data_IF_525395428706
#
_entry.id   IF_525395428706
#
_cell.length_a   1.000
_cell.length_b   1.000
_cell.length_c   1.000
_cell.angle_alpha   90.00
_cell.angle_beta   90.00
_cell.angle_gamma   90.00
#
_symmetry.space_group_name_H-M   'P 1'
#
loop_
_entity.id
_entity.type
_entity.pdbx_description
1 polymer ?
#
# COMPACT_ATOMS: atom_id res chain seq x y z
N UNK A 1 -11.70 13.00 -21.51
CA UNK A 1 -10.33 13.20 -20.38
C UNK A 1 -11.31 12.75 -18.91
N UNK A 2 -12.49 13.29 -18.24
CA UNK A 2 -12.79 13.00 -17.68
C UNK A 2 -13.11 11.21 -17.12
N UNK A 3 -13.92 10.49 -18.11
CA UNK A 3 -13.59 9.13 -18.12
C UNK A 3 -12.64 8.40 -17.56
N UNK A 4 -11.39 8.49 -18.18
CA UNK A 4 -10.12 8.27 -17.94
C UNK A 4 -9.12 8.75 -16.53
N UNK A 5 -9.62 10.10 -15.81
CA UNK A 5 -9.12 10.21 -14.97
C UNK A 5 -10.28 9.39 -13.62
N UNK A 6 -11.60 9.09 -14.17
CA UNK A 6 -12.79 8.16 -12.91
C UNK A 6 -12.15 6.91 -13.45
N UNK A 7 -11.81 6.01 -14.04
CA UNK A 7 -11.61 4.69 -14.28
C UNK A 7 -10.26 4.82 -13.25
N UNK A 8 -9.11 5.69 -14.01
CA UNK A 8 -7.94 5.42 -12.99
C UNK A 8 -8.28 5.86 -11.25
N UNK A 9 -8.74 6.53 -10.95
CA UNK A 9 -8.83 6.92 -9.02
C UNK A 9 -10.00 5.30 -8.48
N UNK A 10 -11.08 5.03 -9.08
CA UNK A 10 -11.53 3.93 -8.55
C UNK A 10 -11.01 2.66 -8.34
N UNK A 11 -9.54 2.85 -9.28
CA UNK A 11 -8.75 0.88 -9.04
C UNK A 11 -7.69 1.61 -8.21
N UNK A 12 -7.35 2.42 -7.75
CA UNK A 12 -6.74 2.98 -6.63
C UNK A 12 -7.01 2.50 -4.96
N UNK A 13 -7.89 3.08 -4.99
CA UNK A 13 -9.24 3.10 -3.74
C UNK A 13 -9.24 1.71 -3.92
N UNK A 14 -10.04 1.12 -4.61
CA UNK A 14 -10.35 -0.56 -4.20
C UNK A 14 -9.12 -1.54 -3.43
N UNK A 15 -8.11 -1.03 -4.89
CA UNK A 15 -7.04 -2.22 -4.46
C UNK A 15 -6.30 -1.36 -3.04
N UNK A 16 -6.13 0.19 -2.79
CA UNK A 16 -5.81 0.24 -1.11
C UNK A 16 -6.88 -0.27 -0.15
N UNK A 17 -8.19 -0.14 -0.43
CA UNK A 17 -8.96 -0.59 0.61
C UNK A 17 -8.95 -2.69 0.60
N UNK A 18 -8.33 -3.12 -0.48
CA UNK A 18 -8.17 -4.25 -0.25
C UNK A 18 -7.21 -4.95 0.11
N UNK A 19 -5.83 -4.60 -0.23
CA UNK A 19 -4.46 -4.26 0.67
C UNK A 19 -4.63 -3.99 2.35
N UNK A 20 -4.97 -2.88 2.72
CA UNK A 20 -5.49 -2.47 3.89
C UNK A 20 -6.19 -3.74 4.66
N UNK A 21 -7.22 -4.40 4.20
CA UNK A 21 -8.14 -5.21 5.24
C UNK A 21 -7.45 -6.34 5.46
N UNK A 22 -6.75 -6.50 4.07
CA UNK A 22 -5.36 -8.34 4.27
C UNK A 22 -3.98 -8.13 5.26
N UNK A 23 -3.55 -6.54 5.03
CA UNK A 23 -2.73 -6.65 6.00
C UNK A 23 -3.18 -6.60 7.23
N UNK A 24 -3.83 -6.18 8.10
CA UNK A 24 -5.12 -5.78 8.96
C UNK A 24 -5.04 -7.48 9.38
N UNK A 25 -5.66 -8.16 8.62
CA UNK A 25 -5.89 -9.09 8.77
C UNK A 25 -5.06 -10.50 9.23
N UNK A 26 -3.22 -10.18 8.48
CA UNK A 26 -2.51 -10.74 9.04
C UNK A 26 -2.45 -10.59 10.02
N UNK A 27 -2.29 -8.84 10.47
CA UNK A 27 -1.92 -8.79 11.67
C UNK A 27 -2.48 -9.53 12.95
N UNK A 28 -4.28 -9.06 12.73
CA UNK A 28 -4.36 -10.00 13.64
C UNK A 28 -4.19 -11.61 13.88
N UNK A 29 -3.80 -11.98 13.31
CA UNK A 29 -3.62 -13.48 12.92
C UNK A 29 -1.96 -13.74 13.98
N UNK A 30 -1.21 -12.82 13.78
CA UNK A 30 -0.17 -12.90 14.37
C UNK A 30 -0.46 -12.81 15.98
N UNK A 31 -1.19 -11.59 16.14
CA UNK A 31 -1.73 -11.36 17.74
C UNK A 31 -2.30 -13.31 17.96
N UNK A 32 -3.29 -13.21 17.37
CA UNK A 32 -3.99 -14.90 18.13
C UNK A 32 -2.71 -16.07 18.10
N UNK A 33 -1.77 -15.75 17.37
CA UNK A 33 -0.92 -17.07 17.42
C UNK A 33 -0.32 -16.91 18.99
N UNK A 34 -0.51 -16.06 19.38
CA UNK A 34 0.42 -15.71 20.96
C UNK A 34 2.22 -15.86 20.87
N UNK A 35 2.52 -15.97 19.90
CA UNK A 35 3.86 -15.71 19.37
C UNK A 35 4.53 -14.55 20.52
N UNK A 36 5.55 -15.09 21.30
CA UNK A 36 6.50 -13.87 21.54
C UNK A 36 7.17 -13.35 21.18
N UNK A 37 8.10 -14.20 19.77
CA UNK A 37 9.08 -13.97 19.25
C UNK A 37 9.55 -12.26 18.60
N UNK A 38 10.50 -12.15 18.61
CA UNK A 38 10.42 -10.75 17.99
C UNK A 38 10.66 -10.93 16.79
N UNK A 39 10.61 -11.49 16.22
CA UNK A 39 9.88 -11.41 14.41
C UNK A 39 8.26 -11.70 14.00
N UNK A 40 7.52 -12.19 15.17
CA UNK A 40 6.33 -11.48 15.74
C UNK A 40 5.90 -10.42 15.86
N UNK A 41 6.46 -9.55 16.46
CA UNK A 41 6.22 -8.25 16.67
C UNK A 41 7.28 -7.41 15.60
N UNK A 42 7.62 -7.84 15.16
CA UNK A 42 8.18 -7.17 14.09
C UNK A 42 7.35 -6.95 12.55
N UNK A 43 6.42 -8.17 12.70
CA UNK A 43 5.80 -8.78 11.55
C UNK A 43 4.55 -8.34 11.81
N UNK A 44 3.69 -8.00 13.02
CA UNK A 44 2.94 -7.44 13.67
C UNK A 44 2.95 -5.70 13.25
N UNK A 45 4.04 -5.11 13.38
CA UNK A 45 4.13 -3.94 13.41
C UNK A 45 4.36 -3.35 12.06
N UNK A 46 5.01 -4.46 11.08
CA UNK A 46 5.01 -3.61 9.58
C UNK A 46 3.55 -3.86 9.01
N UNK A 47 3.23 -5.03 9.45
CA UNK A 47 1.45 -5.24 8.36
C UNK A 47 0.68 -4.01 9.09
N UNK A 48 0.63 -3.51 10.31
CA UNK A 48 -0.12 -2.50 11.00
C UNK A 48 0.46 -1.27 9.73
N UNK A 49 1.89 -0.60 10.28
CA UNK A 49 2.21 0.18 9.58
C UNK A 49 1.39 0.25 8.02
N UNK A 50 1.52 -0.66 7.19
CA UNK A 50 1.25 -1.30 5.85
C UNK A 50 -0.23 -0.84 5.58
N UNK A 51 -1.03 -1.67 6.89
CA UNK A 51 -2.25 -1.19 6.46
C UNK A 51 -2.93 0.86 6.68
N UNK A 52 -1.79 0.92 7.44
CA UNK A 52 -2.35 2.36 7.64
C UNK A 52 -2.18 3.43 6.51
N UNK A 53 -1.11 2.84 5.94
CA UNK A 53 -0.16 3.47 5.13
C UNK A 53 -1.50 3.61 3.66
N UNK A 54 -1.98 2.49 3.15
CA UNK A 54 -2.64 2.08 2.68
C UNK A 54 -4.39 2.74 3.12
N UNK A 55 -4.71 2.75 4.15
CA UNK A 55 -5.48 3.42 4.81
C UNK A 55 -5.81 5.03 4.30
N UNK A 56 -4.28 5.74 4.24
CA UNK A 56 -4.18 7.14 4.02
C UNK A 56 -4.24 7.51 2.26
N UNK A 57 -4.25 6.19 2.14
CA UNK A 57 -3.99 6.50 0.06
C UNK A 57 -5.29 6.01 -0.02
N UNK A 58 -6.32 5.21 0.32
CA UNK A 58 -7.42 4.83 0.26
C UNK A 58 -8.55 6.01 0.68
N UNK A 59 -7.89 6.49 1.58
CA UNK A 59 -9.00 7.71 1.82
C UNK A 59 -8.54 9.24 1.03
N UNK A 60 -7.23 9.52 0.58
CA UNK A 60 -7.55 10.31 -0.19
C UNK A 60 -7.97 10.32 -1.18
N UNK A 61 -7.96 9.42 -1.89
CA UNK A 61 -8.69 9.23 -3.36
C UNK A 61 -10.11 8.90 -3.22
N UNK A 62 -10.68 8.16 -2.36
CA UNK A 62 -12.22 8.19 -2.17
C UNK A 62 -12.52 9.95 -1.54
N UNK A 63 -11.74 10.90 -1.07
CA UNK A 63 -12.28 11.98 -0.50
C UNK A 63 -11.99 13.26 -1.68
N UNK A 64 -10.80 12.58 -2.59
CA UNK A 64 -10.78 13.46 -3.86
C UNK A 64 -12.18 13.69 -4.86
N UNK A 65 -12.35 12.33 -5.20
CA UNK A 65 -13.23 11.52 -6.06
C UNK A 65 -14.56 12.21 -5.55
N UNK A 66 -14.96 12.19 -4.59
CA UNK A 66 -16.14 12.56 -4.14
C UNK A 66 -16.59 14.32 -4.32
N UNK A 67 -15.01 14.83 -3.91
CA UNK A 67 -15.49 16.22 -3.82
C UNK A 67 -15.45 16.89 -5.33
N UNK A 68 -14.76 15.94 -5.96
CA UNK A 68 -14.75 16.17 -7.40
C UNK A 68 -15.75 16.17 -8.55
N UNK A 69 -16.45 15.05 -8.04
CA UNK A 69 -17.71 14.78 -8.65
C UNK A 69 -18.93 15.25 -9.21
N UNK A 70 -18.92 16.53 -8.47
CA UNK A 70 -19.75 17.56 -8.92
C UNK A 70 -19.03 18.54 -9.06
N UNK A 71 -18.15 19.21 -9.52
CA UNK A 71 -17.39 20.26 -10.37
C UNK A 71 -17.25 20.15 -12.00
N UNK A 72 -17.72 21.14 -12.26
CA UNK A 72 -17.94 21.00 -13.55
C UNK A 72 -16.41 21.63 -14.18
N UNK A 73 -16.43 22.47 -13.91
CA UNK A 73 -15.19 23.78 -14.31
C UNK A 73 -13.38 23.49 -12.75
N UNK A 74 -12.89 23.20 -13.35
CA UNK A 74 -11.66 22.57 -12.13
C UNK A 74 -10.83 24.12 -12.41
N UNK A 75 -11.05 25.31 -11.27
CA UNK A 75 -9.48 26.24 -11.89
C UNK A 75 -8.44 25.93 -11.72
N UNK A 76 -7.59 26.27 -12.45
CA UNK A 76 -5.83 26.21 -12.47
C UNK A 76 -5.05 26.14 -10.66
N UNK A 77 -5.69 26.63 -9.83
CA UNK A 77 -5.50 26.61 -8.66
C UNK A 77 -5.89 24.95 -8.03
N UNK A 78 -7.15 25.12 -8.17
CA UNK A 78 -7.87 24.25 -7.54
C UNK A 78 -6.80 22.31 -8.22
N UNK A 79 -6.68 22.85 -9.17
CA UNK A 79 -5.90 21.39 -10.14
C UNK A 79 -4.65 20.89 -9.14
N UNK A 80 -3.72 22.23 -9.37
CA UNK A 80 -2.69 22.47 -8.62
C UNK A 80 -2.77 21.62 -7.06
N UNK A 81 -3.71 22.24 -5.89
CA UNK A 81 -3.97 21.67 -5.12
C UNK A 81 -4.45 20.43 -4.61
N UNK A 82 -5.19 19.89 -5.83
CA UNK A 82 -5.68 18.30 -6.15
C UNK A 82 -4.36 17.24 -6.35
N UNK A 83 -3.59 18.13 -6.96
CA UNK A 83 -2.16 17.24 -7.74
C UNK A 83 -1.23 17.15 -6.69
N UNK A 84 -0.51 18.10 -5.87
CA UNK A 84 -0.50 17.80 -4.50
C UNK A 84 -0.75 16.99 -3.73
N UNK A 85 -1.85 16.73 -2.92
CA UNK A 85 -3.07 16.04 -2.16
C UNK A 85 -2.89 14.51 -3.15
N UNK A 86 -3.42 14.33 -4.29
CA UNK A 86 -2.98 13.08 -4.72
C UNK A 86 -1.51 12.28 -4.84
N UNK A 87 -0.57 13.52 -4.51
CA UNK A 87 0.58 13.31 -4.97
C UNK A 87 1.32 12.04 -3.33
N UNK A 88 1.02 12.66 -2.45
CA UNK A 88 0.81 12.61 -1.11
C UNK A 88 -0.28 10.72 -1.26
N UNK A 89 -1.30 10.71 -1.23
CA UNK A 89 -2.19 9.37 -1.41
C UNK A 89 -0.91 8.29 -2.18
N UNK A 90 -0.44 8.47 -3.97
CA UNK A 90 0.45 7.85 -4.06
C UNK A 90 1.63 8.03 -3.42
N UNK A 91 2.55 8.77 -3.05
CA UNK A 91 3.52 7.97 -2.19
C UNK A 91 3.12 7.17 -1.13
N UNK A 92 1.67 7.33 -0.17
CA UNK A 92 1.57 6.94 0.55
C UNK A 92 1.51 4.96 0.51
N UNK A 93 0.76 4.89 -1.23
CA UNK A 93 0.28 3.68 -0.84
C UNK A 93 1.66 3.02 -2.03
N UNK A 94 2.61 3.71 -2.41
CA UNK A 94 3.95 3.27 -3.12
C UNK A 94 5.03 2.72 -1.94
N UNK A 95 5.11 3.62 -0.68
CA UNK A 95 5.36 2.99 0.63
C UNK A 95 5.02 1.73 1.15
N UNK A 96 3.23 1.95 1.62
CA UNK A 96 2.85 0.71 1.91
C UNK A 96 3.31 -0.43 0.45
N UNK A 97 3.12 -0.48 -0.30
CA UNK A 97 3.61 -2.03 -1.08
C UNK A 97 4.80 -2.42 -0.85
N UNK A 98 5.82 -1.06 -0.86
CA UNK A 98 7.30 -1.95 -0.65
C UNK A 98 7.40 -2.41 1.09
N UNK A 99 6.71 -1.67 1.66
CA UNK A 99 6.54 -2.64 3.38
C UNK A 99 5.76 -3.54 3.82
N UNK A 100 4.22 -3.71 2.38
CA UNK A 100 3.92 -5.36 2.28
C UNK A 100 4.90 -6.19 2.06
N UNK A 101 5.68 -5.74 1.04
CA UNK A 101 6.83 -6.86 0.44
C UNK A 101 7.62 -7.27 1.10
N UNK A 102 7.77 -6.24 1.86
CA UNK A 102 9.12 -6.54 3.11
C UNK A 102 8.44 -7.75 4.17
N UNK A 103 7.12 -7.23 4.45
CA UNK A 103 6.40 -7.81 5.78
C UNK A 103 6.50 -9.32 5.22
N UNK A 104 5.99 -9.48 3.98
CA UNK A 104 5.30 -11.10 3.53
C UNK A 104 7.07 -11.87 3.56
N UNK A 105 7.94 -11.20 3.22
CA UNK A 105 9.37 -11.93 3.49
C UNK A 105 9.59 -12.01 4.89
N UNK A 106 8.89 -11.29 5.99
CA UNK A 106 9.84 -11.69 7.51
C UNK A 106 8.32 -12.55 7.79
N UNK A 107 7.29 -12.71 7.22
CA UNK A 107 6.39 -13.81 7.73
C UNK A 107 6.72 -15.07 7.35
N UNK A 108 7.37 -15.65 6.69
CA UNK A 108 8.39 -17.10 6.52
C UNK A 108 9.28 -17.35 7.39
N UNK A 109 9.42 -16.27 8.24
CA UNK A 109 10.38 -16.60 9.61
C UNK A 109 9.30 -17.22 10.46
N UNK A 110 8.57 -17.08 10.71
CA UNK A 110 7.62 -17.03 12.00
C UNK A 110 7.31 -18.98 11.98
N UNK A 111 7.46 -19.30 10.55
CA UNK A 111 6.68 -20.76 10.47
C UNK A 111 8.44 -21.91 11.23
N UNK A 112 9.65 -20.87 10.04
CA UNK A 112 10.42 -22.20 10.00
C UNK A 112 11.44 -21.50 9.30
N UNK A 113 12.90 -21.76 9.80
CA UNK A 113 13.96 -20.97 9.09
C UNK A 113 14.58 -21.59 7.65
N UNK A 114 13.78 -22.58 6.86
CA UNK A 114 13.67 -22.75 5.41
C UNK A 114 12.93 -22.01 4.73
N UNK A 115 11.48 -21.86 5.13
CA UNK A 115 10.53 -21.00 5.17
C UNK A 115 10.70 -19.11 5.35
N UNK A 116 11.77 -18.70 5.97
CA UNK A 116 12.40 -17.58 6.13
C UNK A 116 13.47 -17.21 5.03
N UNK A 117 14.02 -17.99 5.02
CA UNK A 117 14.98 -17.85 3.75
C UNK A 117 14.26 -17.77 2.46
N UNK A 118 13.57 -18.80 2.31
CA UNK A 118 12.30 -18.90 0.51
C UNK A 118 11.91 -17.16 0.39
N UNK A 119 10.99 -17.66 1.67
CA UNK A 119 9.98 -16.34 1.65
C UNK A 119 11.08 -14.59 1.30
N UNK A 120 12.45 -14.70 1.97
CA UNK A 120 13.21 -13.75 1.72
C UNK A 120 13.85 -13.26 0.41
N UNK A 121 13.91 -14.85 -0.16
CA UNK A 121 14.16 -14.27 -1.52
C UNK A 121 13.39 -14.28 -2.38
N UNK A 122 12.12 -14.38 -2.67
CA UNK A 122 11.03 -14.09 -3.64
C UNK A 122 10.38 -12.89 -3.36
N UNK A 123 10.79 -12.01 -2.01
CA UNK A 123 10.42 -10.64 -1.60
C UNK A 123 11.06 -9.97 -2.23
N UNK A 124 12.66 -10.27 -1.99
CA UNK A 124 13.84 -9.67 -2.15
C UNK A 124 13.56 -9.73 -4.38
N UNK A 125 13.12 -10.77 -5.14
CA UNK A 125 13.15 -10.24 -6.15
C UNK A 125 11.85 -9.64 -6.25
N UNK A 126 10.84 -10.07 -5.78
CA UNK A 126 9.78 -9.30 -6.43
C UNK A 126 9.58 -7.59 -6.03
N UNK A 127 10.40 -6.92 -5.13
CA UNK A 127 10.88 -5.84 -4.48
C UNK A 127 11.72 -5.39 -5.76
N UNK A 128 13.02 -5.70 -6.21
CA UNK A 128 13.80 -5.65 -7.31
C UNK A 128 13.09 -5.10 -8.93
N UNK A 129 11.54 -6.40 -8.44
CA UNK A 129 11.24 -6.23 -10.10
C UNK A 129 10.07 -4.98 -10.28
N UNK A 130 9.65 -4.65 -9.06
CA UNK A 130 8.36 -3.45 -8.38
C UNK A 130 9.37 -1.64 -8.52
N UNK A 131 10.57 -2.44 -8.16
CA UNK A 131 11.57 -1.00 -8.32
C UNK A 131 12.06 -0.78 -9.64
N UNK A 132 12.66 -1.48 -10.56
CA UNK A 132 12.98 -1.27 -11.67
C UNK A 132 11.57 -0.68 -12.49
N UNK A 133 10.56 -1.81 -12.23
CA UNK A 133 8.79 -0.89 -12.72
C UNK A 133 9.05 0.48 -12.83
N UNK A 134 9.08 0.71 -10.93
CA UNK A 134 8.85 2.15 -11.02
C UNK A 134 10.19 3.15 -11.69
N UNK A 135 10.92 2.99 -11.20
CA UNK A 135 11.81 3.38 -12.13
C UNK A 135 11.58 3.83 -13.64
N UNK A 136 11.22 2.90 -14.41
CA UNK A 136 10.70 3.04 -15.35
C UNK A 136 9.63 3.53 -15.71
N UNK A 137 8.50 4.41 -15.00
CA UNK A 137 7.71 4.92 -14.91
C UNK A 137 7.84 6.18 -14.67
N UNK A 138 8.97 6.71 -13.49
CA UNK A 138 9.38 7.99 -12.95
C UNK A 138 10.31 8.44 -13.23
N UNK A 139 10.95 7.51 -13.53
CA UNK A 139 12.54 8.15 -14.35
C UNK A 139 12.99 8.27 -15.36
#
# INVERSE_FOLDING_TARGET
MNEILELQTGQVSFISGLMAGFSLSIAAQIIRSKSESPMATLSFILFTATSLLFLIALYIDVALSLRIAGIDEVSAELLESITFVRSIGTSAATLALFLFIISIGILGWLQSRLAGVSSSIIALATFIMVWIARSMIFG
#
